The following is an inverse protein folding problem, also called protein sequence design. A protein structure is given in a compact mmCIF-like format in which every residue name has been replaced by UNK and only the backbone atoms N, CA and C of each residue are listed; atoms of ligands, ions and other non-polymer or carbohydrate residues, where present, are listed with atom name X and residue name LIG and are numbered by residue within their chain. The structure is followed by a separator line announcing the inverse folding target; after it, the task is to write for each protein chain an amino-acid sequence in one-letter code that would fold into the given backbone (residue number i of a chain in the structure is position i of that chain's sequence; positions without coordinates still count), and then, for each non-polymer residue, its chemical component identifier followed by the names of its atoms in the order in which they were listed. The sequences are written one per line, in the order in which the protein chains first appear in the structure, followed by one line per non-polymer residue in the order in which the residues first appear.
data_IF_314336228581
#
_entry.id   IF_314336228581
#
_cell.length_a   1.000
_cell.length_b   1.000
_cell.length_c   1.000
_cell.angle_alpha   90.00
_cell.angle_beta   90.00
_cell.angle_gamma   90.00
#
_symmetry.space_group_name_H-M   'P 1'
#
loop_
_entity.id
_entity.type
_entity.pdbx_description
1 polymer ?
#
# COMPACT_ATOMS: atom_id res chain seq x y z
N UNK A 1 25.12 3.04 1.26
CA UNK A 1 24.13 4.18 0.87
C UNK A 1 22.75 3.16 1.68
N UNK A 2 21.65 3.92 2.44
CA UNK A 2 21.38 3.63 3.18
C UNK A 2 19.67 3.48 2.15
N UNK A 3 18.90 2.11 3.14
CA UNK A 3 17.61 1.32 2.55
C UNK A 3 16.43 2.54 3.04
N UNK A 4 15.80 2.68 2.00
CA UNK A 4 14.65 3.57 2.27
C UNK A 4 13.60 2.60 2.50
N UNK A 5 12.84 3.29 3.59
CA UNK A 5 11.45 2.73 4.25
C UNK A 5 10.19 3.54 4.15
N UNK A 6 9.50 2.70 3.44
CA UNK A 6 8.06 3.41 2.47
C UNK A 6 7.23 2.77 2.81
N UNK A 7 6.12 3.92 3.61
CA UNK A 7 4.76 3.32 4.00
C UNK A 7 3.56 4.26 2.57
N UNK A 8 2.68 3.39 2.72
CA UNK A 8 1.25 3.94 1.72
C UNK A 8 0.32 4.14 2.16
N UNK A 9 -0.27 5.37 2.48
CA UNK A 9 -1.55 5.57 2.74
C UNK A 9 -2.66 5.89 1.46
N UNK A 10 -3.94 5.23 1.53
CA UNK A 10 -4.48 4.54 1.11
C UNK A 10 -4.37 3.89 -0.04
N UNK A 11 -4.69 2.50 0.28
CA UNK A 11 -4.17 1.40 -0.29
C UNK A 11 -5.66 1.20 -1.60
N UNK A 12 -6.76 1.52 -1.79
CA UNK A 12 -7.47 1.68 -2.16
C UNK A 12 -7.84 0.02 -2.77
N UNK A 13 -9.24 -0.23 -3.44
CA UNK A 13 -9.71 -0.99 -3.84
C UNK A 13 -9.73 -1.52 -5.21
N UNK A 14 -8.62 -2.63 -5.68
CA UNK A 14 -8.51 -2.74 -7.16
C UNK A 14 -9.72 -3.35 -7.76
N UNK A 15 -10.78 -4.09 -7.31
CA UNK A 15 -12.00 -4.77 -7.99
C UNK A 15 -12.69 -3.24 -8.67
N UNK A 16 -12.14 -2.39 -7.84
CA UNK A 16 -13.51 -0.72 -8.30
C UNK A 16 -12.55 -0.16 -9.67
N UNK A 17 -11.53 -0.53 -10.45
CA UNK A 17 -10.74 -0.06 -11.45
C UNK A 17 -10.44 1.44 -10.98
N UNK A 18 -9.57 1.52 -12.23
CA UNK A 18 -9.10 3.08 -12.23
C UNK A 18 -10.36 3.72 -12.02
N UNK A 19 -10.59 4.56 -11.15
CA UNK A 19 -12.03 6.00 -11.06
C UNK A 19 -11.41 6.91 -9.95
N UNK A 20 -12.49 8.14 -10.67
CA UNK A 20 -12.16 9.15 -9.89
C UNK A 20 -11.99 9.25 -8.37
N UNK A 21 -12.75 7.98 -8.03
CA UNK A 21 -12.81 8.14 -6.62
C UNK A 21 -11.66 7.24 -5.65
N UNK A 22 -10.61 6.65 -7.11
CA UNK A 22 -9.88 5.81 -6.71
C UNK A 22 -8.76 4.76 -7.75
N UNK A 23 -7.40 5.18 -7.74
CA UNK A 23 -6.75 4.88 -9.07
C UNK A 23 -5.93 3.53 -8.33
N UNK A 24 -6.40 2.89 -7.31
CA UNK A 24 -5.22 1.79 -6.44
C UNK A 24 -4.23 2.07 -6.88
N UNK A 25 -3.38 2.97 -6.82
CA UNK A 25 -2.05 3.06 -7.63
C UNK A 25 -1.08 2.94 -6.58
N UNK A 26 -1.51 2.65 -5.03
CA UNK A 26 -1.00 1.34 -4.19
C UNK A 26 0.04 0.81 -4.73
N UNK A 27 -0.96 -0.24 -5.65
CA UNK A 27 -0.45 -1.59 -5.83
C UNK A 27 0.26 -0.92 -7.15
N UNK A 28 0.80 -0.25 -8.03
CA UNK A 28 1.32 0.24 -9.21
C UNK A 28 2.80 0.57 -8.48
N UNK A 29 2.29 1.31 -6.92
CA UNK A 29 3.99 1.88 -6.60
C UNK A 29 4.70 0.62 -5.96
N UNK A 30 3.77 -0.12 -5.27
CA UNK A 30 3.99 -1.09 -4.63
C UNK A 30 5.39 -2.41 -5.68
N UNK A 31 4.84 -2.83 -6.82
CA UNK A 31 5.27 -3.17 -7.86
C UNK A 31 6.77 -2.26 -8.71
N UNK A 32 6.47 -1.32 -8.22
CA UNK A 32 7.85 -0.48 -8.68
C UNK A 32 9.18 -0.11 -7.34
N UNK A 33 8.09 -0.48 -6.10
CA UNK A 33 9.60 -0.24 -4.96
C UNK A 33 9.70 -1.60 -4.86
N UNK A 34 9.06 -3.19 -5.13
CA UNK A 34 9.81 -4.05 -5.77
C UNK A 34 10.92 -4.62 -6.76
N UNK A 35 11.36 -3.28 -7.37
CA UNK A 35 12.49 -3.67 -8.60
C UNK A 35 13.50 -2.98 -8.03
N UNK A 36 13.24 -1.95 -7.19
CA UNK A 36 14.78 -1.41 -6.31
C UNK A 36 15.26 -2.08 -4.95
N UNK A 37 16.28 -2.25 -4.79
CA UNK A 37 17.21 -2.88 -3.54
C UNK A 37 17.44 -1.70 -2.70
N UNK A 38 17.39 -0.55 -3.07
CA UNK A 38 17.36 0.83 -2.07
C UNK A 38 16.25 1.15 -1.52
N UNK A 39 15.27 0.04 -1.66
CA UNK A 39 13.70 0.76 -0.85
C UNK A 39 13.35 -0.29 -0.21
N UNK A 40 12.24 -0.41 0.68
CA UNK A 40 11.28 -1.46 1.19
C UNK A 40 10.20 -1.04 1.42
N UNK A 41 8.90 -1.41 0.96
CA UNK A 41 7.24 -1.09 1.65
C UNK A 41 7.61 -1.73 3.01
N UNK A 42 7.16 -0.79 4.10
CA UNK A 42 7.15 -1.57 5.50
C UNK A 42 6.07 -1.51 6.04
N UNK A 43 4.75 -0.73 5.48
CA UNK A 43 3.70 -0.37 6.23
C UNK A 43 2.64 0.33 5.29
N UNK A 44 1.62 -0.45 5.93
CA UNK A 44 0.28 0.24 4.94
C UNK A 44 -0.51 1.04 5.70
N UNK A 45 -1.78 2.06 5.46
CA UNK A 45 -2.63 2.31 5.88
C UNK A 45 -4.07 2.71 4.92
N UNK A 46 -5.05 2.13 5.78
CA UNK A 46 -6.22 2.53 4.92
C UNK A 46 -7.43 2.86 5.73
N UNK A 47 -8.99 3.81 5.19
CA UNK A 47 -9.95 3.80 5.99
C UNK A 47 -10.47 2.66 6.03
N UNK A 48 -10.25 1.77 5.34
CA UNK A 48 -11.44 0.76 5.35
C UNK A 48 -9.61 -0.37 5.29
N UNK A 49 -10.56 -1.30 6.82
CA UNK A 49 -9.22 -2.18 6.98
C UNK A 49 -9.44 -3.01 6.51
N UNK A 50 -10.24 -3.51 5.16
CA UNK A 50 -10.11 -4.63 4.62
C UNK A 50 -9.37 -4.26 3.27
N UNK A 51 -9.35 -3.31 2.83
CA UNK A 51 -8.11 -2.40 1.61
C UNK A 51 -6.99 -2.45 2.07
N UNK A 52 -6.95 -2.41 3.30
CA UNK A 52 -4.58 -2.17 3.89
C UNK A 52 -4.75 -4.07 3.76
N UNK A 53 -5.81 -4.94 4.66
CA UNK A 53 -5.29 -6.61 4.35
C UNK A 53 -5.40 -7.12 3.13
N UNK A 54 -5.96 -6.84 2.31
CA UNK A 54 -6.07 -7.00 0.75
C UNK A 54 -4.81 -6.63 -0.15
N UNK A 55 -4.82 -5.43 0.52
CA UNK A 55 -3.15 -5.23 -0.06
C UNK A 55 -1.87 -5.54 0.30
N UNK A 56 -1.49 -5.90 1.48
CA UNK A 56 -0.73 -6.42 2.26
C UNK A 56 -0.87 -8.30 1.69
N UNK A 57 -2.26 -8.91 1.31
CA UNK A 57 -1.68 -10.07 0.81
C UNK A 57 -1.47 -9.83 -0.47
N UNK A 58 -1.71 -8.90 -1.29
CA UNK A 58 -1.48 -8.97 -2.81
C UNK A 58 -0.14 -8.26 -3.04
N UNK A 59 0.61 -7.64 -2.88
CA UNK A 59 1.59 -7.27 -2.14
C UNK A 59 2.51 -7.69 -1.45
N UNK A 60 3.62 -8.86 -1.80
CA UNK A 60 4.06 -9.44 -1.11
C UNK A 60 5.62 -9.01 -0.75
N UNK A 61 5.44 -7.72 -0.59
CA UNK A 61 6.37 -7.36 0.81
C UNK A 61 6.27 -7.07 1.96
N UNK A 62 7.45 -6.88 2.74
CA UNK A 62 7.31 -7.67 4.24
C UNK A 62 6.84 -6.00 4.57
N UNK A 63 5.38 -5.45 4.40
CA UNK A 63 4.35 -4.89 5.42
C UNK A 63 4.31 -5.11 6.37
N UNK A 64 4.83 -4.48 7.78
CA UNK A 64 5.15 -5.49 9.10
C UNK A 64 3.93 -4.63 10.17
N UNK A 65 3.23 -3.21 9.39
CA UNK A 65 3.01 -2.28 9.84
C UNK A 65 1.33 -1.83 9.17
N UNK A 66 0.32 -2.37 9.26
CA UNK A 66 -1.06 -1.85 9.22
C UNK A 66 -1.59 -1.15 10.22
N UNK A 67 -2.05 0.64 9.53
CA UNK A 67 -2.89 1.06 10.72
C UNK A 67 -4.54 1.28 9.95
N UNK A 68 -5.27 1.28 10.30
CA UNK A 68 -6.91 1.79 10.22
C UNK A 68 -7.04 3.37 11.11
N UNK A 69 -7.21 4.32 9.64
CA UNK A 69 -7.93 5.46 9.88
C UNK A 69 -9.15 5.48 10.11
N UNK A 70 -9.67 5.97 11.39
CA UNK A 70 -10.85 6.47 11.63
C UNK A 70 -11.10 7.77 11.06
N UNK A 71 -12.54 8.13 10.61
CA UNK A 71 -13.20 9.51 10.48
C UNK A 71 -13.47 9.65 11.87
N UNK A 72 -13.07 10.87 11.79
CA UNK A 72 -13.67 11.68 12.71
C UNK A 72 -14.84 12.21 12.63
#
# INVERSE_FOLDING_TARGET
MGRLRVGVIGTGNPAQGASRMGFAMAYQHANAYAKFDNCQLVACADIKAESAETFVEKCQAPIISIYHIRQC
#
